data_IF_593620353600
#
_entry.id   IF_593620353600
#
_cell.length_a   1.000
_cell.length_b   1.000
_cell.length_c   1.000
_cell.angle_alpha   90.00
_cell.angle_beta   90.00
_cell.angle_gamma   90.00
#
_symmetry.space_group_name_H-M   'P 1'
#
loop_
_entity.id
_entity.type
_entity.pdbx_description
1 polymer ?
#
# COMPACT_ATOMS: atom_id res chain seq x y z
N UNK A 1 39.24 64.68 60.94
CA UNK A 1 37.91 64.74 60.39
C UNK A 1 37.55 64.75 58.91
N UNK A 2 36.84 62.78 58.99
CA UNK A 2 37.11 62.57 57.59
C UNK A 2 35.67 62.41 57.47
N UNK A 3 34.99 62.97 56.45
CA UNK A 3 33.78 62.85 55.97
C UNK A 3 33.71 62.07 55.02
N UNK A 4 32.90 60.44 55.31
CA UNK A 4 32.96 59.05 54.28
C UNK A 4 31.48 59.65 53.43
N UNK A 5 31.69 59.44 51.68
CA UNK A 5 30.53 59.47 51.12
C UNK A 5 30.09 58.55 50.87
N UNK A 6 28.77 58.45 50.87
CA UNK A 6 27.80 56.64 50.45
C UNK A 6 27.65 57.52 48.87
N UNK A 7 28.14 56.64 48.25
CA UNK A 7 27.61 56.54 46.91
C UNK A 7 26.85 55.54 47.01
N UNK A 8 25.46 55.64 45.84
CA UNK A 8 24.39 54.85 46.15
C UNK A 8 24.16 54.41 44.49
N UNK A 9 24.08 53.48 44.22
CA UNK A 9 24.17 52.71 42.78
C UNK A 9 22.58 52.19 42.92
N UNK A 10 22.05 53.24 42.00
CA UNK A 10 20.80 52.53 41.16
C UNK A 10 21.02 52.00 40.00
N UNK A 11 20.43 50.11 40.66
CA UNK A 11 20.25 49.93 39.32
C UNK A 11 18.87 49.73 38.75
N UNK A 12 19.11 50.23 37.82
CA UNK A 12 17.65 50.13 36.56
C UNK A 12 17.46 48.91 35.91
N UNK A 13 17.01 48.19 36.42
CA UNK A 13 16.21 47.15 35.86
C UNK A 13 15.29 47.60 34.49
N UNK A 14 16.17 47.39 33.53
CA UNK A 14 15.21 47.71 32.26
C UNK A 14 14.56 46.36 31.78
N UNK A 15 13.08 46.03 32.02
CA UNK A 15 12.48 45.27 31.24
C UNK A 15 11.75 45.41 29.94
N UNK A 16 13.17 44.65 29.23
CA UNK A 16 12.49 44.07 27.65
C UNK A 16 11.37 43.70 27.56
N UNK A 17 10.05 44.02 27.12
CA UNK A 17 8.64 43.32 26.80
C UNK A 17 9.20 42.31 25.96
N UNK A 18 9.12 41.03 26.42
CA UNK A 18 8.79 39.64 25.53
C UNK A 18 7.66 39.95 24.81
N UNK A 19 8.35 40.51 23.17
CA UNK A 19 6.81 40.57 22.12
C UNK A 19 6.30 39.12 22.07
N UNK A 20 5.31 38.57 22.54
CA UNK A 20 4.91 37.62 22.12
C UNK A 20 4.15 37.74 20.53
N UNK A 21 5.32 37.01 19.91
CA UNK A 21 5.16 36.60 18.80
C UNK A 21 3.40 35.81 18.55
N UNK A 22 2.57 36.63 18.11
CA UNK A 22 1.28 36.61 17.66
C UNK A 22 1.76 35.57 17.10
N UNK A 23 1.47 33.90 16.63
CA UNK A 23 1.48 32.73 16.01
C UNK A 23 0.68 33.17 15.42
N UNK A 24 0.53 33.79 14.16
CA UNK A 24 -0.19 33.90 12.84
C UNK A 24 -0.80 32.55 13.06
N UNK A 25 -2.38 32.30 13.14
CA UNK A 25 -2.99 30.58 13.24
C UNK A 25 -3.11 30.38 12.00
N UNK A 26 -2.42 29.57 11.79
CA UNK A 26 -2.58 28.55 10.24
C UNK A 26 -3.70 28.55 9.63
N UNK A 27 -3.54 28.79 8.39
CA UNK A 27 -5.06 28.36 7.36
C UNK A 27 -5.55 27.07 7.28
N UNK A 28 -6.33 27.07 7.52
CA UNK A 28 -7.26 25.75 7.34
C UNK A 28 -6.93 25.18 6.35
N UNK A 29 -6.56 24.15 6.10
CA UNK A 29 -6.32 22.90 5.11
C UNK A 29 -7.57 22.09 4.69
N UNK A 30 -8.02 21.88 3.88
CA UNK A 30 -8.97 20.53 4.19
C UNK A 30 -8.67 20.17 2.77
N UNK A 31 -8.68 18.37 3.21
CA UNK A 31 -8.29 17.48 2.07
C UNK A 31 -9.14 16.60 1.75
N UNK A 32 -9.07 16.04 0.51
CA UNK A 32 -10.11 14.90 -0.32
C UNK A 32 -8.93 14.14 0.10
N UNK A 33 -9.45 12.73 1.00
CA UNK A 33 -8.82 11.45 0.87
C UNK A 33 -9.91 10.79 -0.33
N UNK A 34 -9.35 9.80 -1.11
CA UNK A 34 -10.03 8.92 -2.09
C UNK A 34 -9.03 7.71 -1.26
N UNK A 35 -10.67 6.77 -1.52
CA UNK A 35 -10.71 5.12 -1.57
C UNK A 35 -11.28 4.56 -2.50
N UNK A 36 -11.12 3.62 -3.24
CA UNK A 36 -11.66 2.97 -4.10
C UNK A 36 -12.24 1.71 -3.97
N UNK A 37 -12.09 1.43 -2.14
CA UNK A 37 -12.67 0.10 -1.41
C UNK A 37 -14.24 1.04 -0.65
N UNK A 38 -14.71 -0.45 -0.63
CA UNK A 38 -16.12 -0.31 -0.32
C UNK A 38 -16.18 0.32 1.35
N UNK A 39 -17.04 1.18 2.34
CA UNK A 39 -16.87 1.32 3.22
C UNK A 39 -16.44 0.33 4.24
N UNK A 40 -17.15 -0.76 4.36
CA UNK A 40 -17.12 -1.74 5.05
C UNK A 40 -15.36 -2.70 4.81
N UNK A 41 -14.64 -2.21 3.97
CA UNK A 41 -13.61 -2.74 3.81
C UNK A 41 -12.46 -2.04 5.33
N UNK A 42 -11.85 -3.00 5.92
CA UNK A 42 -10.90 -2.50 7.10
C UNK A 42 -10.51 -1.54 7.18
N UNK A 43 -9.25 -1.07 5.52
CA UNK A 43 -8.94 0.12 5.74
C UNK A 43 -9.42 1.52 5.59
N UNK A 44 -10.94 1.66 5.09
CA UNK A 44 -11.62 2.15 5.75
C UNK A 44 -12.22 2.99 6.63
N UNK A 45 -12.50 2.43 7.54
CA UNK A 45 -12.23 3.14 9.19
C UNK A 45 -10.29 3.07 9.45
N UNK A 46 -9.83 2.52 9.09
CA UNK A 46 -8.21 2.92 9.65
C UNK A 46 -7.92 4.20 9.50
N UNK A 47 -8.18 4.31 7.62
CA UNK A 47 -8.06 5.86 6.84
C UNK A 47 -8.69 6.74 7.80
N UNK A 48 -10.10 6.29 8.38
CA UNK A 48 -10.34 7.85 9.00
C UNK A 48 -10.05 8.28 10.67
N UNK A 49 -9.45 6.94 11.17
CA UNK A 49 -8.64 6.64 12.26
C UNK A 49 -7.66 7.41 11.55
N UNK A 50 -6.62 7.35 11.10
CA UNK A 50 -5.23 7.92 10.65
C UNK A 50 -5.62 9.62 10.19
N UNK A 51 -6.74 9.83 9.78
CA UNK A 51 -7.44 11.23 9.30
C UNK A 51 -7.55 11.79 10.39
N UNK A 52 -8.38 11.71 11.63
CA UNK A 52 -8.85 12.32 12.74
C UNK A 52 -7.50 12.41 13.73
N UNK A 53 -6.77 11.56 13.59
CA UNK A 53 -5.56 11.58 14.41
C UNK A 53 -4.36 13.44 13.74
N UNK A 54 -4.37 13.00 12.35
CA UNK A 54 -4.08 14.60 11.94
C UNK A 54 -4.62 15.63 12.31
N UNK A 55 -6.03 15.58 12.22
CA UNK A 55 -7.00 16.64 12.77
C UNK A 55 -6.66 17.22 14.15
N UNK A 56 -6.74 16.27 15.34
CA UNK A 56 -6.46 16.26 16.00
C UNK A 56 -4.96 17.22 16.56
N UNK A 57 -3.82 16.51 15.96
CA UNK A 57 -2.43 16.78 15.50
C UNK A 57 -2.31 18.65 15.56
N UNK A 58 -3.11 18.25 14.25
CA UNK A 58 -2.63 20.20 13.92
C UNK A 58 -3.77 20.89 14.88
N UNK A 59 -4.60 20.82 15.76
CA UNK A 59 -5.05 21.46 16.11
C UNK A 59 -6.55 21.83 15.17
N UNK A 60 -6.73 21.07 14.35
CA UNK A 60 -7.71 21.47 13.71
C UNK A 60 -7.47 22.03 12.35
N UNK A 61 -5.97 22.69 12.68
CA UNK A 61 -6.07 22.94 11.29
C UNK A 61 -5.85 22.71 9.69
N UNK A 62 -5.88 21.38 9.84
CA UNK A 62 -5.79 20.17 8.58
C UNK A 62 -6.79 19.57 8.72
N UNK A 63 -7.66 19.42 8.17
CA UNK A 63 -9.14 18.39 7.63
C UNK A 63 -8.89 17.58 6.62
N UNK A 64 -9.60 16.38 7.10
CA UNK A 64 -9.46 15.19 5.78
C UNK A 64 -10.83 14.87 5.50
N UNK A 65 -11.35 14.99 4.36
CA UNK A 65 -12.40 13.96 4.34
C UNK A 65 -12.43 12.56 3.21
N UNK A 66 -13.08 11.33 4.08
CA UNK A 66 -12.71 10.44 3.37
C UNK A 66 -13.50 10.02 2.50
N UNK A 67 -13.58 9.23 0.89
CA UNK A 67 -14.61 9.17 0.02
C UNK A 67 -14.39 7.87 -0.41
N UNK A 68 -14.71 6.87 0.04
CA UNK A 68 -14.75 5.27 -0.47
C UNK A 68 -15.54 5.37 -1.78
N UNK A 69 -15.47 3.64 -2.23
CA UNK A 69 -15.85 3.43 -3.14
C UNK A 69 -16.23 4.07 -4.72
N UNK A 70 -14.66 4.83 -5.04
CA UNK A 70 -14.66 5.54 -6.38
C UNK A 70 -15.19 6.67 -6.59
N UNK A 71 -15.87 7.40 -4.93
CA UNK A 71 -16.40 8.27 -5.64
C UNK A 71 -15.78 9.45 -5.96
N UNK A 72 -14.64 10.07 -6.12
CA UNK A 72 -13.75 10.37 -6.84
C UNK A 72 -13.27 10.60 -8.14
N UNK A 73 -13.29 8.86 -8.03
CA UNK A 73 -12.14 8.33 -9.37
C UNK A 73 -11.92 6.92 -9.42
N UNK A 74 -11.86 6.48 -10.52
CA UNK A 74 -11.39 5.03 -11.08
C UNK A 74 -9.83 4.19 -9.93
N UNK A 75 -9.97 3.09 -9.67
CA UNK A 75 -8.77 2.90 -9.18
C UNK A 75 -7.65 2.64 -9.71
N UNK A 76 -7.54 2.79 -11.04
CA UNK A 76 -6.08 2.76 -12.11
C UNK A 76 -5.73 4.26 -11.46
N UNK A 77 -6.42 5.21 -11.64
CA UNK A 77 -6.57 6.41 -11.99
C UNK A 77 -5.67 7.31 -11.08
N UNK A 78 -5.59 6.80 -9.56
CA UNK A 78 -5.35 7.25 -8.17
C UNK A 78 -4.14 7.97 -8.12
N UNK A 79 -3.00 7.33 -8.88
CA UNK A 79 -1.91 8.09 -8.69
C UNK A 79 -1.57 9.38 -9.39
N UNK A 80 -2.62 9.51 -10.66
CA UNK A 80 -2.46 10.76 -11.26
C UNK A 80 -3.74 11.75 -10.80
N UNK A 81 -4.83 11.43 -10.16
CA UNK A 81 -5.67 12.54 -9.15
C UNK A 81 -4.84 12.63 -8.28
N UNK A 82 -3.90 12.34 -7.66
CA UNK A 82 -3.33 12.79 -6.34
C UNK A 82 -1.76 13.59 -7.40
N UNK A 83 -1.02 13.52 -8.68
CA UNK A 83 -0.57 14.16 -8.90
C UNK A 83 -1.13 15.61 -9.39
N UNK A 84 -2.54 15.52 -9.71
CA UNK A 84 -3.32 16.42 -10.49
C UNK A 84 -4.38 17.12 -9.87
N UNK A 85 -3.91 16.63 -8.18
CA UNK A 85 -5.05 17.73 -7.49
C UNK A 85 -6.47 17.54 -7.31
N UNK A 86 -7.03 15.84 -7.86
CA UNK A 86 -8.59 15.83 -8.15
C UNK A 86 -8.77 15.13 -6.40
N UNK A 87 -7.73 14.39 -6.04
CA UNK A 87 -7.85 14.52 -4.32
C UNK A 87 -6.17 14.90 -4.03
N UNK A 88 -6.52 15.48 -2.64
CA UNK A 88 -5.10 15.57 -1.71
C UNK A 88 -4.37 14.24 -1.73
N UNK A 89 -5.07 12.93 -1.07
CA UNK A 89 -4.63 11.79 -0.72
C UNK A 89 -5.15 10.64 -1.74
N UNK A 90 -4.25 10.24 -1.85
CA UNK A 90 -5.08 8.26 -2.34
C UNK A 90 -4.24 7.75 -2.47
N UNK A 91 -5.43 6.69 -2.04
CA UNK A 91 -4.85 5.38 -2.37
C UNK A 91 -4.42 4.68 -3.41
N UNK A 92 -3.17 4.23 -3.59
CA UNK A 92 -2.98 3.82 -5.01
C UNK A 92 -2.40 2.28 -5.24
N UNK A 93 -2.33 1.77 -6.54
CA UNK A 93 -2.13 0.16 -6.16
C UNK A 93 -0.70 0.65 -7.50
N UNK A 94 0.23 0.78 -6.59
CA UNK A 94 1.30 0.68 -8.25
C UNK A 94 1.23 -0.35 -9.06
N UNK A 95 0.66 -1.76 -8.77
CA UNK A 95 0.81 -2.95 -9.49
C UNK A 95 -0.01 -2.71 -10.47
N UNK A 96 -1.15 -1.30 -10.75
CA UNK A 96 -2.25 -1.44 -11.47
C UNK A 96 -1.19 0.11 -12.92
N UNK A 97 -0.28 0.29 -12.44
CA UNK A 97 0.14 1.20 -14.00
C UNK A 97 1.58 0.74 -14.43
N UNK A 98 1.32 -0.83 -15.22
CA UNK A 98 2.39 -1.64 -15.77
C UNK A 98 3.73 -0.84 -16.21
N UNK A 99 4.54 -0.81 -15.56
CA UNK A 99 5.77 -0.07 -15.94
C UNK A 99 6.40 1.30 -15.55
N UNK A 100 5.20 1.30 -14.44
CA UNK A 100 5.75 3.13 -14.14
C UNK A 100 6.24 3.18 -13.00
N UNK A 101 6.39 2.33 -12.02
CA UNK A 101 6.97 1.91 -10.98
C UNK A 101 7.23 0.57 -10.60
N UNK A 102 8.85 0.33 -11.28
CA UNK A 102 9.39 -0.64 -11.73
C UNK A 102 10.54 -0.93 -10.07
N UNK A 103 10.77 -0.09 -9.21
CA UNK A 103 11.35 -0.98 -8.18
C UNK A 103 10.32 -1.35 -7.54
N UNK A 104 8.86 -1.05 -7.09
CA UNK A 104 8.31 -1.30 -5.83
C UNK A 104 7.87 -2.70 -6.18
N UNK A 105 7.81 -2.66 -7.94
CA UNK A 105 7.39 -3.81 -8.58
C UNK A 105 7.71 -5.44 -8.13
N UNK A 106 8.94 -5.20 -7.55
CA UNK A 106 10.01 -6.37 -7.34
C UNK A 106 8.94 -6.90 -5.67
N UNK A 107 8.34 -6.16 -4.70
CA UNK A 107 7.62 -6.47 -3.79
C UNK A 107 6.09 -7.44 -3.92
N UNK A 108 6.33 -7.41 -5.62
CA UNK A 108 4.61 -7.85 -5.64
C UNK A 108 5.09 -9.16 -6.76
N UNK A 109 6.36 -9.79 -7.08
CA UNK A 109 6.63 -10.64 -7.21
C UNK A 109 5.67 -12.01 -6.28
N UNK A 110 5.97 -12.94 -7.30
CA UNK A 110 5.56 -14.29 -6.22
C UNK A 110 6.35 -14.19 -5.15
N UNK A 111 6.10 -15.39 -3.93
CA UNK A 111 6.48 -15.49 -2.68
C UNK A 111 7.91 -14.70 -2.41
N UNK A 112 7.70 -13.27 -1.99
CA UNK A 112 8.55 -12.70 -1.37
C UNK A 112 8.09 -12.59 -0.19
N UNK A 113 7.08 -12.32 0.12
CA UNK A 113 6.41 -11.81 1.39
C UNK A 113 5.66 -13.06 2.10
N UNK A 114 5.87 -13.76 3.36
CA UNK A 114 5.27 -14.42 3.98
C UNK A 114 3.65 -13.68 4.48
N UNK A 115 4.18 -12.86 5.35
CA UNK A 115 3.42 -12.14 6.31
C UNK A 115 2.99 -10.92 6.15
N UNK A 116 1.81 -9.57 5.84
CA UNK A 116 1.83 -8.23 6.11
C UNK A 116 2.00 -7.38 7.24
N UNK A 117 1.83 -7.99 8.66
CA UNK A 117 1.88 -6.87 9.76
C UNK A 117 4.15 -7.08 9.82
N UNK A 118 4.26 -8.26 9.71
CA UNK A 118 6.23 -7.41 9.69
C UNK A 118 6.43 -7.51 8.43
N UNK A 119 5.81 -7.70 6.94
CA UNK A 119 6.18 -7.12 5.69
C UNK A 119 6.08 -5.38 5.61
N UNK A 120 5.09 -4.83 6.22
CA UNK A 120 4.76 -3.43 6.47
C UNK A 120 6.02 -2.35 6.89
N UNK A 121 6.72 -3.02 7.83
CA UNK A 121 7.75 -2.60 8.04
C UNK A 121 9.12 -3.02 7.30
N UNK A 122 9.26 -4.20 6.54
CA UNK A 122 10.45 -4.26 5.75
C UNK A 122 10.02 -3.37 4.23
N UNK A 123 9.14 -3.02 3.89
CA UNK A 123 8.68 -2.70 2.62
C UNK A 123 9.01 -0.98 2.70
N UNK A 124 8.33 -0.26 4.18
CA UNK A 124 8.77 1.03 4.33
C UNK A 124 10.05 1.43 4.53
N UNK A 125 10.72 0.45 5.13
CA UNK A 125 12.16 0.12 5.32
C UNK A 125 13.37 0.40 3.81
N UNK A 126 12.88 -0.51 3.28
CA UNK A 126 13.69 -0.47 1.78
C UNK A 126 13.00 0.19 1.04
N UNK A 127 11.54 0.93 0.32
CA UNK A 127 11.32 1.77 -0.79
C UNK A 127 11.12 3.12 -0.38
N UNK A 128 11.03 3.39 0.95
CA UNK A 128 10.82 4.86 0.94
C UNK A 128 12.25 5.41 0.55
N UNK A 129 13.15 5.36 -0.09
CA UNK A 129 14.32 6.05 -0.52
C UNK A 129 14.37 5.67 -2.00
N UNK A 130 13.50 4.95 -2.65
CA UNK A 130 13.47 5.15 -4.14
C UNK A 130 12.20 5.72 -4.46
N UNK A 131 11.01 5.59 -3.44
CA UNK A 131 9.68 6.57 -3.78
C UNK A 131 10.09 7.90 -4.10
N UNK A 132 11.15 8.64 -3.48
CA UNK A 132 11.35 10.15 -3.55
C UNK A 132 12.16 10.22 -5.21
N UNK A 133 11.90 9.19 -5.72
CA UNK A 133 12.14 9.29 -7.70
C UNK A 133 11.41 8.84 -8.15
N UNK A 134 10.75 7.28 -7.77
CA UNK A 134 9.71 6.68 -8.68
C UNK A 134 8.66 7.37 -8.40
N UNK A 135 7.87 7.93 -7.20
CA UNK A 135 7.02 8.59 -7.24
C UNK A 135 6.95 10.25 -6.89
N UNK A 136 8.30 10.63 -7.34
CA UNK A 136 8.55 12.16 -7.59
C UNK A 136 7.36 13.18 -7.93
N UNK A 137 6.36 12.78 -8.94
CA UNK A 137 4.96 13.54 -8.68
C UNK A 137 4.10 13.68 -7.66
N UNK A 138 4.09 13.43 -6.69
CA UNK A 138 3.33 13.29 -5.35
C UNK A 138 4.32 13.60 -4.08
N UNK A 139 3.80 13.90 -3.13
CA UNK A 139 4.11 14.06 -1.81
C UNK A 139 4.36 12.43 -1.22
N UNK A 140 5.07 11.00 -1.39
CA UNK A 140 4.78 10.06 -0.35
C UNK A 140 4.47 9.78 0.69
N UNK A 141 3.91 8.98 0.86
CA UNK A 141 3.52 9.35 2.81
C UNK A 141 4.17 7.94 3.03
N UNK A 142 3.27 6.64 2.96
CA UNK A 142 3.94 5.62 2.99
C UNK A 142 3.39 4.62 2.05
N UNK A 143 4.45 2.95 2.47
CA UNK A 143 3.52 1.69 1.75
C UNK A 143 2.62 0.71 2.77
N UNK A 144 2.48 0.28 1.79
CA UNK A 144 1.41 -0.95 2.83
C UNK A 144 0.85 -2.25 2.04
N UNK A 145 0.77 -3.14 2.11
CA UNK A 145 0.27 -4.05 1.80
C UNK A 145 -1.12 -5.09 2.47
N UNK A 146 -1.34 -5.75 1.33
CA UNK A 146 -2.61 -6.69 1.94
C UNK A 146 -1.85 -8.06 2.51
N UNK A 147 -2.48 -8.92 3.27
CA UNK A 147 -1.58 -10.59 3.74
C UNK A 147 -1.80 -11.30 2.54
N UNK A 148 -0.67 -12.19 2.30
CA UNK A 148 -0.72 -12.89 1.27
C UNK A 148 -1.95 -13.59 0.76
N UNK A 149 -1.76 -13.23 -0.98
CA UNK A 149 -3.55 -13.59 -1.60
C UNK A 149 -2.82 -14.50 -2.23
N UNK A 150 -3.80 -15.25 -2.65
CA UNK A 150 -4.04 -16.48 -3.49
C UNK A 150 -4.26 -16.36 -4.60
N UNK A 151 -4.50 -17.39 -5.61
CA UNK A 151 -5.13 -18.47 -6.66
C UNK A 151 -6.60 -18.82 -6.01
N UNK A 152 -7.27 -18.04 -6.62
CA UNK A 152 -8.97 -18.61 -6.58
C UNK A 152 -9.45 -19.28 -8.33
N UNK A 153 -10.65 -20.15 -8.28
CA UNK A 153 -10.85 -20.68 -9.59
C UNK A 153 -12.15 -21.33 -9.44
N UNK A 154 -12.41 -21.58 -10.50
CA UNK A 154 -13.91 -22.38 -10.74
C UNK A 154 -13.68 -23.82 -10.95
N UNK A 155 -12.11 -24.26 -10.86
CA UNK A 155 -11.89 -25.69 -10.91
C UNK A 155 -10.50 -25.76 -10.17
N UNK A 156 -10.08 -26.52 -9.70
CA UNK A 156 -8.73 -26.57 -8.79
C UNK A 156 -7.38 -26.92 -10.16
N UNK A 157 -6.70 -26.03 -9.08
CA UNK A 157 -5.63 -25.57 -9.84
C UNK A 157 -3.88 -26.40 -9.56
N UNK A 158 -3.34 -27.21 -9.71
CA UNK A 158 -2.59 -27.47 -9.38
C UNK A 158 -0.91 -27.10 -9.57
N UNK A 159 -1.11 -26.82 -10.30
CA UNK A 159 0.60 -26.71 -11.33
C UNK A 159 0.51 -25.73 -12.51
N UNK A 160 1.64 -24.87 -12.55
CA UNK A 160 1.50 -23.27 -13.05
C UNK A 160 1.02 -23.88 -14.53
N UNK A 161 1.36 -25.04 -15.49
CA UNK A 161 1.17 -25.50 -16.82
C UNK A 161 -0.57 -25.36 -16.55
N UNK A 162 -1.59 -25.45 -15.62
CA UNK A 162 -2.64 -25.79 -15.50
C UNK A 162 -3.62 -24.39 -16.08
N UNK A 163 -2.51 -23.09 -15.77
CA UNK A 163 -3.13 -22.18 -16.09
C UNK A 163 -3.35 -21.51 -17.74
N UNK A 164 -2.58 -22.79 -18.74
CA UNK A 164 -2.83 -22.69 -20.00
C UNK A 164 -4.10 -22.76 -20.81
N UNK A 165 -4.96 -21.85 -21.00
CA UNK A 165 -6.24 -21.35 -22.39
C UNK A 165 -7.15 -20.95 -20.56
N UNK A 166 -6.67 -21.04 -19.66
CA UNK A 166 -7.61 -19.88 -18.80
C UNK A 166 -7.30 -18.38 -18.95
N UNK A 167 -8.78 -17.81 -18.80
CA UNK A 167 -8.77 -16.28 -18.70
C UNK A 167 -8.63 -16.23 -17.03
N UNK A 168 -7.25 -15.75 -16.33
CA UNK A 168 -6.84 -15.11 -15.40
C UNK A 168 -7.22 -13.55 -15.04
N UNK A 169 -7.86 -13.28 -14.09
CA UNK A 169 -7.81 -11.66 -13.66
C UNK A 169 -6.29 -11.96 -12.23
N UNK A 170 -5.34 -11.24 -13.01
CA UNK A 170 -4.39 -10.44 -11.64
C UNK A 170 -5.04 -9.31 -11.06
N UNK A 171 -4.22 -9.88 -9.92
CA UNK A 171 -4.06 -8.77 -8.97
C UNK A 171 -3.44 -7.26 -9.43
N UNK A 172 -2.39 -7.65 -10.07
CA UNK A 172 -1.05 -6.72 -10.21
C UNK A 172 -0.85 -6.97 -11.63
N UNK A 173 0.41 -6.13 -12.77
CA UNK A 173 1.24 -6.34 -13.54
C UNK A 173 1.95 -7.86 -13.67
N UNK A 174 2.62 -7.82 -12.54
CA UNK A 174 3.66 -8.58 -12.09
C UNK A 174 2.77 -10.45 -12.41
N UNK A 175 1.92 -10.04 -11.89
CA UNK A 175 1.08 -11.40 -11.46
C UNK A 175 0.25 -11.42 -13.11
N UNK A 176 -0.33 -10.89 -13.98
CA UNK A 176 -0.80 -11.06 -15.16
C UNK A 176 0.82 -11.04 -15.94
N UNK A 177 1.90 -10.84 -15.87
CA UNK A 177 2.98 -11.42 -16.84
C UNK A 177 2.86 -12.91 -16.79
N UNK A 178 2.94 -13.25 -14.97
CA UNK A 178 2.62 -14.60 -15.02
C UNK A 178 1.68 -15.88 -15.42
N UNK A 179 0.75 -15.17 -15.39
CA UNK A 179 -0.59 -15.47 -16.10
C UNK A 179 0.39 -15.82 -18.02
N UNK A 180 0.19 -15.35 -18.43
CA UNK A 180 0.80 -14.65 -19.99
C UNK A 180 1.99 -15.73 -20.00
N UNK A 181 2.86 -15.94 -19.22
CA UNK A 181 3.89 -17.11 -19.43
C UNK A 181 3.76 -18.07 -19.02
N UNK A 182 2.25 -18.55 -18.24
CA UNK A 182 1.64 -19.85 -18.01
C UNK A 182 0.86 -20.06 -18.95
N UNK A 183 0.68 -19.18 -20.55
CA UNK A 183 -0.12 -19.32 -21.37
C UNK A 183 -1.65 -19.31 -21.24
N UNK A 184 -1.91 -18.35 -19.82
CA UNK A 184 -3.41 -17.71 -20.07
C UNK A 184 -3.13 -16.56 -20.46
N UNK A 185 -4.29 -16.20 -20.44
CA UNK A 185 -4.78 -14.53 -20.70
C UNK A 185 -5.28 -13.70 -19.40
N UNK A 186 -4.61 -12.63 -19.43
CA UNK A 186 -4.44 -11.61 -18.33
C UNK A 186 -5.57 -10.89 -19.13
N UNK A 187 -7.06 -11.18 -17.71
CA UNK A 187 -7.90 -10.12 -17.98
C UNK A 187 -7.51 -8.86 -16.73
N UNK A 188 -7.45 -7.69 -17.08
CA UNK A 188 -7.32 -6.45 -16.54
C UNK A 188 -8.86 -6.07 -16.20
N UNK A 189 -8.60 -6.06 -15.01
CA UNK A 189 -9.92 -5.23 -14.04
C UNK A 189 -9.72 -4.71 -12.63
N UNK A 190 -10.15 -3.80 -12.29
CA UNK A 190 -10.09 -3.49 -10.77
C UNK A 190 -10.52 -4.32 -9.90
N UNK A 191 -10.24 -4.22 -8.45
CA UNK A 191 -10.91 -5.42 -7.74
C UNK A 191 -12.47 -4.82 -7.12
N UNK A 192 -12.76 -3.71 -7.45
CA UNK A 192 -14.20 -3.52 -7.63
C UNK A 192 -15.20 -4.04 -8.42
N UNK A 193 -14.36 -4.48 -10.03
CA UNK A 193 -15.09 -4.84 -10.89
C UNK A 193 -14.73 -6.56 -11.14
N UNK A 194 -14.08 -7.17 -10.05
CA UNK A 194 -13.13 -8.47 -10.60
C UNK A 194 -14.80 -9.63 -10.28
N UNK A 195 -15.00 -8.99 -9.63
CA UNK A 195 -17.07 -10.22 -9.17
C UNK A 195 -17.49 -10.37 -10.87
N UNK A 196 -17.43 -8.89 -11.49
CA UNK A 196 -18.63 -9.29 -12.71
C UNK A 196 -17.98 -9.89 -13.71
N UNK A 197 -16.18 -9.59 -13.91
CA UNK A 197 -15.53 -10.27 -15.23
C UNK A 197 -15.75 -12.12 -14.59
N UNK A 198 -15.88 -12.30 -13.26
CA UNK A 198 -16.14 -13.64 -13.19
C UNK A 198 -17.31 -13.97 -13.10
N UNK A 199 -18.37 -13.52 -12.75
CA UNK A 199 -19.94 -14.10 -13.12
C UNK A 199 -20.12 -13.83 -14.38
N UNK A 200 -19.48 -12.87 -15.25
CA UNK A 200 -20.01 -12.96 -16.60
C UNK A 200 -19.07 -13.88 -17.85
N UNK A 201 -18.11 -14.65 -16.88
CA UNK A 201 -17.36 -15.10 -17.26
C UNK A 201 -16.09 -14.91 -18.66
N UNK A 202 -16.03 -13.92 -18.42
CA UNK A 202 -14.71 -12.83 -19.05
C UNK A 202 -13.36 -13.34 -18.10
N UNK A 203 -13.85 -13.92 -16.83
CA UNK A 203 -12.94 -14.55 -15.85
C UNK A 203 -12.65 -16.23 -15.72
N UNK A 204 -12.28 -16.94 -15.58
CA UNK A 204 -12.20 -18.10 -15.17
C UNK A 204 -11.58 -18.15 -14.00
N UNK A 205 -10.51 -17.32 -13.48
CA UNK A 205 -9.76 -17.85 -12.11
C UNK A 205 -9.31 -16.03 -11.69
N UNK A 206 -8.82 -16.09 -10.39
CA UNK A 206 -8.11 -14.95 -9.89
C UNK A 206 -7.41 -15.04 -8.63
N UNK A 207 -5.92 -13.96 -8.92
CA UNK A 207 -5.70 -13.96 -7.57
C UNK A 207 -6.27 -12.57 -7.16
N UNK A 208 -6.54 -12.50 -5.49
CA UNK A 208 -7.33 -12.17 -4.62
C UNK A 208 -6.97 -12.63 -3.44
N UNK A 209 -6.84 -11.68 -2.37
CA UNK A 209 -6.83 -11.72 -0.82
C UNK A 209 -7.66 -12.41 -0.57
N UNK A 210 -7.69 -12.98 0.49
CA UNK A 210 -8.69 -13.90 1.31
C UNK A 210 -10.17 -13.05 1.89
N UNK A 211 -9.88 -12.29 2.40
CA UNK A 211 -10.97 -11.57 3.57
C UNK A 211 -11.71 -11.00 2.45
N UNK A 212 -11.03 -10.11 1.61
CA UNK A 212 -11.46 -9.18 0.47
C UNK A 212 -12.06 -9.82 -0.66
N UNK A 213 -12.11 -11.00 -0.74
CA UNK A 213 -12.65 -12.26 -2.00
C UNK A 213 -14.41 -12.22 -1.19
N UNK A 214 -14.56 -12.39 -0.09
CA UNK A 214 -15.50 -12.41 1.05
C UNK A 214 -16.37 -11.19 0.68
N UNK A 215 -15.65 -10.31 0.79
CA UNK A 215 -16.18 -8.65 0.74
C UNK A 215 -16.90 -8.76 -0.44
N UNK A 216 -15.90 -8.82 -1.69
CA UNK A 216 -16.15 -8.43 -2.98
C UNK A 216 -17.55 -9.57 -3.10
N UNK A 217 -17.50 -10.34 -2.62
CA UNK A 217 -18.78 -11.38 -2.72
C UNK A 217 -18.08 -12.21 -4.15
N UNK A 218 -17.11 -12.44 -4.13
CA UNK A 218 -16.15 -13.35 -5.78
C UNK A 218 -16.73 -14.69 -4.83
N UNK A 219 -16.54 -15.26 -4.11
CA UNK A 219 -16.67 -16.42 -3.44
C UNK A 219 -17.87 -16.97 -3.55
N UNK A 220 -18.95 -16.26 -4.35
CA UNK A 220 -19.82 -16.60 -5.08
C UNK A 220 -19.58 -17.41 -6.60
N UNK A 221 -18.87 -17.03 -6.93
CA UNK A 221 -17.90 -17.50 -8.50
C UNK A 221 -16.95 -18.59 -8.67
N UNK A 222 -16.31 -18.66 -7.87
CA UNK A 222 -14.89 -19.45 -7.40
C UNK A 222 -15.11 -20.46 -6.32
N UNK A 223 -14.83 -21.39 -6.11
CA UNK A 223 -15.34 -22.69 -4.98
C UNK A 223 -13.49 -23.55 -4.76
N UNK A 224 -12.60 -23.48 -5.75
CA UNK A 224 -11.10 -23.61 -5.48
C UNK A 224 -10.40 -22.52 -4.61
N UNK A 225 -9.47 -22.75 -3.63
CA UNK A 225 -8.50 -21.96 -3.93
C UNK A 225 -7.26 -22.24 -3.17
N UNK A 226 -6.20 -22.28 -3.87
CA UNK A 226 -5.00 -22.91 -3.51
C UNK A 226 -4.62 -22.22 -2.34
N UNK A 227 -4.29 -22.66 -1.37
CA UNK A 227 -3.64 -22.42 -0.10
C UNK A 227 -1.86 -22.39 0.22
N UNK A 228 -1.89 -21.24 -0.81
CA UNK A 228 -0.36 -20.70 -0.67
C UNK A 228 -0.42 -19.25 -1.03
N UNK A 229 0.61 -18.90 0.17
CA UNK A 229 1.22 -17.34 0.25
C UNK A 229 1.75 -17.13 -1.35
N UNK A 230 0.96 -17.22 -2.36
CA UNK A 230 0.75 -16.78 -3.67
C UNK A 230 1.75 -15.06 -4.06
N UNK A 231 1.13 -14.26 -3.52
CA UNK A 231 1.59 -13.11 -3.73
C UNK A 231 1.44 -12.00 -2.72
N UNK A 232 1.55 -10.78 -2.17
CA UNK A 232 1.18 -9.35 -1.97
C UNK A 232 1.35 -8.28 -2.87
N UNK A 233 -0.30 -7.50 -3.18
CA UNK A 233 0.31 -6.51 -3.63
C UNK A 233 0.43 -4.97 -2.61
N UNK A 234 1.64 -4.35 -3.04
CA UNK A 234 1.62 -3.30 -2.12
C UNK A 234 0.90 -2.39 -3.02
N UNK A 235 0.79 -1.06 -1.71
CA UNK A 235 -0.31 0.08 -2.08
C UNK A 235 0.58 1.04 -1.40
N UNK A 236 0.24 2.43 -1.59
CA UNK A 236 0.87 3.72 -1.13
C UNK A 236 -0.29 4.73 -0.83
N UNK A 237 -0.09 5.35 -0.31
CA UNK A 237 -0.60 6.64 0.19
C UNK A 237 0.41 7.96 -0.36
N UNK A 238 -0.36 8.55 -1.34
CA UNK A 238 0.24 9.97 -2.19
C UNK A 238 -0.42 11.14 -1.85
N UNK A 239 0.68 12.13 -1.42
CA UNK A 239 0.06 13.39 -1.20
C UNK A 239 0.02 14.03 -2.01
N UNK A 240 -1.06 15.01 -2.92
CA UNK A 240 -0.51 16.25 -3.85
C UNK A 240 0.48 17.18 -3.40
N UNK A 241 1.49 17.27 -3.73
CA UNK A 241 2.40 18.08 -3.67
C UNK A 241 2.08 19.74 -3.98
N UNK A 242 1.40 19.93 -4.54
CA UNK A 242 0.74 21.56 -4.55
C UNK A 242 0.06 21.84 -2.92
N UNK A 243 -0.94 21.31 -2.59
CA UNK A 243 -1.44 21.07 -1.56
C UNK A 243 -0.35 21.01 -0.29
N UNK A 244 0.80 19.66 -0.15
CA UNK A 244 1.33 19.51 0.61
C UNK A 244 2.49 20.99 0.64
N UNK A 245 2.93 21.61 -0.50
CA UNK A 245 3.81 22.78 -0.82
C UNK A 245 2.85 23.62 -0.11
N UNK A 246 1.81 24.34 0.18
CA UNK A 246 0.75 25.27 0.47
C UNK A 246 0.67 25.69 1.72
N UNK A 247 1.04 24.34 3.28
CA UNK A 247 1.01 24.06 4.37
C UNK A 247 2.04 24.79 4.93
N UNK A 248 2.28 25.76 6.10
CA UNK A 248 3.17 25.94 6.99
C UNK A 248 4.07 24.52 7.83
N UNK A 249 4.79 25.29 7.71
CA UNK A 249 6.05 24.23 8.16
C UNK A 249 5.08 22.81 9.67
N UNK A 250 4.62 23.47 9.98
CA UNK A 250 4.06 22.79 11.40
C UNK A 250 3.26 22.12 10.61
N UNK A 251 1.85 22.45 10.01
CA UNK A 251 1.25 21.62 9.02
C UNK A 251 1.78 20.10 8.34
N UNK A 252 2.98 20.86 7.48
CA UNK A 252 3.74 19.50 6.80
C UNK A 252 4.37 18.89 8.17
N UNK A 253 5.24 19.28 9.13
CA UNK A 253 5.26 18.15 9.77
C UNK A 253 4.66 17.62 10.80
N UNK A 254 3.05 18.17 10.61
CA UNK A 254 1.87 16.68 11.20
C UNK A 254 1.79 15.45 10.32
N UNK A 255 1.90 16.14 9.12
CA UNK A 255 1.85 15.45 7.55
C UNK A 255 3.14 13.95 8.10
N UNK A 256 3.81 14.57 7.68
CA UNK A 256 5.37 13.87 8.08
C UNK A 256 5.51 12.79 8.98
N UNK A 257 4.99 13.43 9.94
CA UNK A 257 4.81 12.44 11.40
C UNK A 257 3.57 11.16 11.31
N UNK A 258 2.98 11.61 10.73
CA UNK A 258 1.69 10.66 10.25
C UNK A 258 2.06 9.78 8.75
N UNK A 259 3.20 9.91 8.43
CA UNK A 259 3.93 9.22 6.88
C UNK A 259 5.18 8.63 7.25
N UNK A 260 4.63 7.54 8.24
CA UNK A 260 6.01 7.01 8.94
C UNK A 260 5.57 5.33 8.82
N UNK A 261 6.46 4.64 8.91
CA UNK A 261 6.47 3.20 8.60
C UNK A 261 5.14 2.57 9.85
N UNK A 262 5.21 3.09 11.50
CA UNK A 262 4.51 3.26 12.40
C UNK A 262 2.87 2.98 11.99
N UNK A 263 2.79 4.22 11.27
CA UNK A 263 1.41 4.30 11.08
C UNK A 263 0.99 3.87 9.37
N UNK A 264 1.87 3.14 8.56
CA UNK A 264 1.45 2.05 7.88
C UNK A 264 0.95 1.10 8.45
N UNK A 265 2.23 0.70 9.41
CA UNK A 265 1.50 -0.57 10.39
C UNK A 265 0.03 -0.93 11.38
N UNK A 266 0.27 0.60 11.72
CA UNK A 266 -1.29 0.97 12.03
C UNK A 266 -2.61 1.03 11.15
N UNK A 267 -2.25 1.53 9.84
CA UNK A 267 -3.39 1.45 8.67
C UNK A 267 -3.59 -0.44 8.72
N UNK A 268 -2.79 -1.24 8.60
CA UNK A 268 -2.72 -2.21 7.84
C UNK A 268 -3.52 -3.13 8.79
N UNK A 269 -3.19 -3.19 9.77
CA UNK A 269 -2.76 -4.40 10.83
C UNK A 269 -4.68 -5.04 10.58
N UNK A 270 -5.47 -3.75 11.02
CA UNK A 270 -6.85 -4.56 10.85
C UNK A 270 -7.20 -5.05 9.65
N UNK A 271 -6.92 -4.74 8.23
CA UNK A 271 -6.40 -5.72 6.97
C UNK A 271 -6.33 -6.73 7.15
N UNK A 272 -4.73 -6.49 7.68
CA UNK A 272 -4.22 -8.43 8.10
C UNK A 272 -5.02 -9.13 8.30
N UNK A 273 -5.33 -8.83 9.55
CA UNK A 273 -6.59 -9.75 10.11
C UNK A 273 -7.45 -10.12 9.21
N UNK A 274 -7.99 -9.17 8.66
CA UNK A 274 -8.98 -9.12 8.44
C UNK A 274 -9.44 -10.39 7.15
N UNK A 275 -7.87 -10.55 6.22
CA UNK A 275 -7.70 -11.40 5.36
C UNK A 275 -7.38 -12.75 5.85
N UNK A 276 -6.85 -12.99 7.12
CA UNK A 276 -6.08 -14.38 7.97
C UNK A 276 -7.46 -14.90 8.19
N UNK A 277 -8.19 -13.97 8.83
CA UNK A 277 -9.73 -14.46 9.49
C UNK A 277 -10.51 -14.86 8.31
N UNK A 278 -10.57 -13.97 6.78
CA UNK A 278 -11.48 -14.75 5.68
C UNK A 278 -11.09 -15.96 5.01
N UNK A 279 -9.58 -15.99 5.15
CA UNK A 279 -8.89 -17.87 4.79
C UNK A 279 -9.46 -18.70 5.76
N UNK A 280 -9.34 -18.47 7.08
CA UNK A 280 -10.00 -19.38 8.60
C UNK A 280 -11.40 -19.91 7.87
N UNK A 281 -12.27 -18.66 7.24
CA UNK A 281 -13.77 -18.64 7.26
C UNK A 281 -14.28 -19.47 5.71
N UNK A 282 -13.46 -18.95 4.89
CA UNK A 282 -13.33 -19.84 3.51
C UNK A 282 -13.19 -21.52 4.27
N UNK A 283 -11.82 -21.69 4.69
CA UNK A 283 -11.66 -23.24 5.10
C UNK A 283 -13.08 -23.75 6.18
N UNK A 284 -13.78 -23.08 6.46
CA UNK A 284 -15.15 -23.85 7.31
C UNK A 284 -16.58 -23.94 5.98
N UNK A 285 -16.04 -23.38 4.88
CA UNK A 285 -17.81 -23.25 4.18
C UNK A 285 -17.48 -24.67 3.18
N UNK A 286 -18.63 -25.20 3.75
CA UNK A 286 -18.77 -26.83 2.97
C UNK A 286 -18.66 -26.36 1.16
N UNK A 287 -18.94 -25.82 0.50
CA UNK A 287 -18.96 -25.61 -1.24
C UNK A 287 -17.58 -25.42 -1.34
N UNK A 288 -16.89 -24.73 -0.63
CA UNK A 288 -15.50 -23.66 -1.03
C UNK A 288 -14.17 -25.22 -0.97
N UNK A 289 -13.48 -25.35 -1.42
CA UNK A 289 -11.98 -26.17 -1.20
C UNK A 289 -11.31 -25.37 -0.98
N UNK A 290 -10.55 -25.09 -0.26
CA UNK A 290 -9.42 -24.48 0.17
C UNK A 290 -7.95 -25.98 0.39
N UNK A 291 -7.26 -26.45 -0.68
CA UNK A 291 -6.52 -26.99 -1.02
C UNK A 291 -4.82 -26.42 -1.00
N UNK A 292 -4.05 -27.44 0.01
CA UNK A 292 -2.49 -26.75 -0.22
C UNK A 292 -1.67 -27.86 -1.66
N UNK A 293 -0.78 -27.06 -1.51
CA UNK A 293 0.03 -28.12 -2.76
C UNK A 293 1.12 -29.04 -2.12
N UNK A 294 1.45 -30.08 -2.53
CA UNK A 294 2.42 -30.38 -2.22
C UNK A 294 3.88 -30.12 -2.09
N UNK A 295 4.78 -30.83 -1.68
CA UNK A 295 6.05 -29.63 -1.67
C UNK A 295 6.87 -29.91 -3.14
N UNK A 296 6.36 -31.36 -3.79
CA UNK A 296 7.02 -30.93 -5.34
C UNK A 296 6.05 -29.74 -5.75
N UNK A 297 4.94 -29.96 -6.07
CA UNK A 297 3.90 -28.66 -7.00
C UNK A 297 4.17 -27.63 -6.38
N UNK A 298 4.31 -27.57 -5.03
CA UNK A 298 5.21 -26.06 -4.64
C UNK A 298 6.55 -25.58 -5.18
N UNK A 299 6.69 -27.02 -4.89
CA UNK A 299 8.52 -26.39 -6.06
C UNK A 299 8.21 -26.48 -7.26
N UNK A 300 7.37 -26.98 -8.43
CA UNK A 300 7.24 -26.72 -9.78
C UNK A 300 6.51 -24.90 -9.33
N UNK A 301 5.83 -24.34 -8.78
CA UNK A 301 5.34 -22.90 -9.01
C UNK A 301 6.30 -22.09 -8.51
N UNK A 302 7.10 -22.19 -7.50
CA UNK A 302 8.24 -21.70 -7.23
C UNK A 302 10.02 -21.44 -8.31
N UNK A 303 9.86 -22.57 -9.03
CA UNK A 303 10.70 -22.90 -9.91
C UNK A 303 10.49 -22.03 -11.58
N UNK A 304 8.98 -22.05 -11.65
CA UNK A 304 8.12 -21.70 -12.81
C UNK A 304 7.85 -20.32 -12.60
N UNK A 305 8.06 -19.17 -11.91
CA UNK A 305 8.15 -17.98 -11.64
C UNK A 305 9.30 -17.27 -11.37
N UNK A 306 10.66 -17.96 -11.33
CA UNK A 306 12.12 -17.03 -11.47
C UNK A 306 12.32 -16.37 -12.47
N UNK A 307 11.70 -16.59 -13.74
CA UNK A 307 12.03 -15.46 -15.15
C UNK A 307 11.29 -14.23 -14.84
N UNK A 308 10.24 -14.06 -13.81
CA UNK A 308 9.67 -12.89 -13.37
C UNK A 308 10.77 -12.13 -12.88
N UNK A 309 11.63 -12.91 -12.05
CA UNK A 309 12.38 -11.50 -11.67
C UNK A 309 13.53 -11.15 -12.14
N UNK A 310 13.68 -11.79 -13.48
CA UNK A 310 15.11 -11.56 -14.67
C UNK A 310 14.65 -10.51 -15.50
N UNK A 311 12.80 -10.53 -15.59
CA UNK A 311 12.28 -9.61 -16.16
C UNK A 311 11.90 -8.16 -15.42
N UNK A 312 11.82 -8.31 -14.29
CA UNK A 312 11.91 -7.30 -13.68
C UNK A 312 13.34 -6.44 -13.78
N UNK A 313 14.76 -7.72 -12.92
CA UNK A 313 16.00 -6.97 -12.77
C UNK A 313 16.46 -6.00 -14.73
N UNK A 314 15.35 -6.53 -15.80
CA UNK A 314 15.98 -5.72 -16.84
C UNK A 314 14.91 -4.16 -16.70
N UNK A 315 13.63 -4.53 -16.44
CA UNK A 315 13.06 -3.36 -16.20
C UNK A 315 13.67 -2.27 -15.59
N UNK A 316 13.86 -2.57 -14.28
CA UNK A 316 14.47 -1.91 -13.58
C UNK A 316 15.75 -1.22 -13.81
N UNK A 317 17.06 -1.80 -14.74
CA UNK A 317 17.96 -1.76 -14.80
C UNK A 317 17.56 -0.61 -16.69
N UNK A 318 16.67 -0.45 -17.03
CA UNK A 318 16.67 0.10 -18.13
C UNK A 318 15.87 1.43 -18.09
N UNK A 319 15.04 1.45 -16.34
CA UNK A 319 15.03 2.86 -15.33
C UNK A 319 16.38 3.37 -14.95
N UNK A 320 16.80 3.10 -15.10
CA UNK A 320 18.19 3.35 -14.53
C UNK A 320 18.78 3.01 -13.24
N UNK A 321 18.24 2.27 -12.88
CA UNK A 321 18.69 1.72 -11.39
C UNK A 321 19.23 0.14 -10.93
N UNK A 322 20.00 0.22 -10.64
CA UNK A 322 20.82 -1.26 -10.13
C UNK A 322 19.65 -2.18 -9.69
N UNK A 323 19.41 -3.40 -10.20
CA UNK A 323 18.66 -4.45 -9.82
C UNK A 323 19.46 -5.38 -8.84
N UNK A 324 20.48 -5.58 -8.61
CA UNK A 324 21.50 -6.10 -7.80
C UNK A 324 21.65 -5.19 -6.31
N UNK A 325 21.78 -4.06 -5.99
CA UNK A 325 21.49 -3.38 -4.74
C UNK A 325 20.17 -3.68 -4.15
N UNK A 326 19.50 -3.11 -5.41
CA UNK A 326 17.78 -2.93 -4.88
C UNK A 326 16.99 -4.24 -4.19
N UNK A 327 17.06 -5.72 -4.75
CA UNK A 327 16.89 -6.56 -4.47
C UNK A 327 17.37 -7.28 -2.89
N UNK A 328 19.21 -7.14 -2.80
CA UNK A 328 20.12 -7.28 -1.76
C UNK A 328 19.09 -6.26 -0.68
N UNK A 329 19.10 -5.47 -0.96
CA UNK A 329 18.49 -4.15 0.18
C UNK A 329 17.09 -5.17 0.42
N UNK A 330 15.95 -5.25 -0.97
CA UNK A 330 14.92 -6.38 0.34
C UNK A 330 14.70 -7.38 0.76
N UNK A 331 16.31 -8.32 0.23
CA UNK A 331 16.23 -9.18 1.10
C UNK A 331 16.97 -9.03 2.52
N UNK A 332 17.48 -7.87 2.92
CA UNK A 332 18.22 -7.18 3.50
C UNK A 332 17.16 -6.77 4.79
N UNK A 333 16.44 -6.36 4.50
CA UNK A 333 14.68 -5.75 5.12
C UNK A 333 14.34 -6.89 5.69
N UNK A 334 14.11 -7.77 4.56
CA UNK A 334 12.91 -9.07 4.78
C UNK A 334 13.33 -9.97 6.28
N UNK A 335 14.88 -10.35 6.04
CA UNK A 335 15.57 -10.99 7.02
C UNK A 335 15.38 -9.97 7.91
N UNK A 336 15.36 -8.69 8.03
CA UNK A 336 15.71 -7.83 9.45
C UNK A 336 14.36 -7.94 10.06
N UNK A 337 13.12 -7.97 9.49
CA UNK A 337 11.77 -8.24 9.66
C UNK A 337 11.36 -9.48 9.95
N UNK A 338 11.85 -10.41 9.43
CA UNK A 338 11.09 -11.82 9.68
C UNK A 338 10.27 -11.92 8.75
N UNK A 339 10.11 -11.30 7.58
CA UNK A 339 8.86 -11.20 6.29
C UNK A 339 8.60 -12.07 5.53
N UNK A 340 10.04 -12.58 5.08
CA UNK A 340 10.27 -13.09 3.72
C UNK A 340 9.77 -14.17 3.65
N UNK A 341 9.49 -15.25 2.86
CA UNK A 341 8.98 -16.55 2.22
C UNK A 341 10.39 -18.03 2.72
#
# INVERSE_FOLDING_TARGET
>A
MMRTALLAILLTASLTPAMAQDAAKDKIVNMKVSVWLPPAHPLVPSTQAWAADIEKASGGTIKLTVFPSEQLGKAFDHYDMARDGIADVTYVSPGYQPGRFPVIALANLPFVFADAKKGVLALNDWYRKYAATEMKDTHFCFAFMHDPGALHSKRKILLPTELNGLKVRPAQSSIGEMVKMFGGTNVQASAPESRDALERGVADAITFPWGSLLLFGIDKAVKFHMDVPLYTTTFTYNINLKTYNSMSPAQQKVIDDHCTAEWAAKINDAWADFEINGRLKLKSMPDHEVYPLTSEQLGEWKKAVKPLHDNWAEAVKKAGYDPVAIDAELQAALKKYEAGI
#
